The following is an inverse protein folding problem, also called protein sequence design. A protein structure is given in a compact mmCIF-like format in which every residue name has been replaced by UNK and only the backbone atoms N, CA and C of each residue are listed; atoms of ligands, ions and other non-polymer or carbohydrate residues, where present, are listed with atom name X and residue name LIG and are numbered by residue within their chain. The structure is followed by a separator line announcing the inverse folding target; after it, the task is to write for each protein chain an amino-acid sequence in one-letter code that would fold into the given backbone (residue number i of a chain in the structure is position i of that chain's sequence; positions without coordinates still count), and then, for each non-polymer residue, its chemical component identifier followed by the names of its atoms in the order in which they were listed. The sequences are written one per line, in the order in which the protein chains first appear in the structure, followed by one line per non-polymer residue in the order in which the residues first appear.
data_IF_314570566113
#
_entry.id   IF_314570566113
#
_cell.length_a   1.000
_cell.length_b   1.000
_cell.length_c   1.000
_cell.angle_alpha   90.00
_cell.angle_beta   90.00
_cell.angle_gamma   90.00
#
_symmetry.space_group_name_H-M   'P 1'
#
loop_
_entity.id
_entity.type
_entity.pdbx_description
1 polymer ?
#
# COMPACT_ATOMS: atom_id res chain seq x y z
N UNK A 1 -17.21 -4.46 -13.36
CA UNK A 1 -17.43 -4.32 -11.76
C UNK A 1 -16.26 -5.26 -11.10
N UNK A 2 -15.34 -6.16 -11.96
CA UNK A 2 -14.77 -7.31 -11.60
C UNK A 2 -13.37 -6.79 -10.52
N UNK A 3 -12.43 -6.01 -11.56
CA UNK A 3 -11.09 -5.71 -11.11
C UNK A 3 -11.29 -5.30 -9.20
N UNK A 4 -11.75 -4.28 -8.68
CA UNK A 4 -11.92 -4.42 -7.57
C UNK A 4 -12.44 -5.65 -6.45
N UNK A 5 -12.92 -6.45 -6.97
CA UNK A 5 -13.26 -7.37 -5.99
C UNK A 5 -12.30 -8.68 -6.03
N UNK A 6 -11.55 -8.75 -6.84
CA UNK A 6 -9.96 -9.55 -6.95
C UNK A 6 -9.23 -8.98 -6.08
N UNK A 7 -9.05 -7.64 -6.13
CA UNK A 7 -7.71 -6.75 -5.18
C UNK A 7 -8.74 -7.09 -3.82
N UNK A 8 -9.96 -6.69 -3.55
CA UNK A 8 -10.43 -6.60 -2.12
C UNK A 8 -9.81 -8.48 -1.44
N UNK A 9 -10.00 -9.49 -2.61
CA UNK A 9 -9.86 -10.36 -1.96
C UNK A 9 -8.45 -11.05 -1.45
N UNK A 10 -7.54 -10.32 -2.61
CA UNK A 10 -6.22 -10.96 -2.45
C UNK A 10 -5.74 -9.69 -1.14
N UNK A 11 -6.01 -8.79 -0.71
CA UNK A 11 -6.01 -7.53 0.44
C UNK A 11 -6.37 -8.90 2.38
N UNK A 12 -7.86 -9.26 1.40
CA UNK A 12 -8.10 -9.83 2.73
C UNK A 12 -7.46 -11.14 2.97
N UNK A 13 -6.93 -11.90 1.67
CA UNK A 13 -6.12 -12.98 1.95
C UNK A 13 -4.56 -13.08 3.07
N UNK A 14 -4.15 -11.48 2.33
CA UNK A 14 -3.07 -11.13 2.68
C UNK A 14 -2.99 -10.49 4.61
N UNK A 15 -3.90 -9.97 4.77
CA UNK A 15 -4.52 -9.60 6.19
C UNK A 15 -4.73 -10.76 6.77
N UNK A 16 -5.34 -11.95 6.20
CA UNK A 16 -4.97 -13.17 7.21
C UNK A 16 -3.96 -13.91 7.64
N UNK A 17 -2.82 -13.42 6.67
CA UNK A 17 -1.42 -13.99 7.02
C UNK A 17 -0.85 -12.90 8.26
N UNK A 18 -1.35 -11.85 8.21
CA UNK A 18 -1.08 -11.27 8.89
C UNK A 18 -0.91 -12.04 10.29
N UNK A 19 0.20 -12.36 11.28
CA UNK A 19 0.51 -12.88 12.19
C UNK A 19 0.77 -12.35 13.49
N UNK A 20 0.65 -10.80 13.41
CA UNK A 20 0.97 -9.22 14.56
C UNK A 20 2.24 -8.79 14.54
N UNK A 21 2.97 -9.54 14.23
CA UNK A 21 4.65 -9.68 14.97
C UNK A 21 5.15 -8.65 13.45
N UNK A 22 5.26 -7.47 13.75
CA UNK A 22 5.66 -5.81 13.30
C UNK A 22 6.47 -6.21 12.21
N UNK A 23 7.93 -7.29 12.47
CA UNK A 23 9.02 -7.77 11.41
C UNK A 23 8.56 -8.43 10.26
N UNK A 24 8.04 -9.61 11.07
CA UNK A 24 7.06 -10.72 9.61
C UNK A 24 6.03 -10.02 9.08
N UNK A 25 5.52 -9.28 9.56
CA UNK A 25 4.05 -8.37 8.79
C UNK A 25 4.89 -7.24 7.96
N UNK A 26 5.95 -6.51 8.16
CA UNK A 26 6.48 -5.91 7.39
C UNK A 26 6.11 -5.59 5.84
N UNK A 27 6.36 -6.50 5.12
CA UNK A 27 6.35 -7.29 4.04
C UNK A 27 4.50 -7.15 3.18
N UNK A 28 4.24 -7.97 4.41
CA UNK A 28 2.88 -8.13 4.26
C UNK A 28 1.86 -6.88 3.91
N UNK A 29 2.17 -5.72 4.86
CA UNK A 29 1.53 -4.76 5.09
C UNK A 29 1.72 -3.84 3.87
N UNK A 30 3.16 -3.64 3.25
CA UNK A 30 3.91 -3.15 2.15
C UNK A 30 2.71 -3.31 0.80
N UNK A 31 3.00 -4.77 0.81
CA UNK A 31 1.87 -5.36 -0.10
C UNK A 31 0.37 -4.72 0.17
N UNK A 32 -0.09 -5.08 0.98
CA UNK A 32 -1.45 -4.90 1.43
C UNK A 32 -1.37 -3.28 1.18
N UNK A 33 -0.85 -2.80 1.39
CA UNK A 33 -1.16 -0.76 1.15
C UNK A 33 -0.90 -0.85 -0.39
N UNK A 34 -0.42 -1.33 -0.97
CA UNK A 34 0.29 -0.75 -2.75
C UNK A 34 -0.89 -1.71 -3.11
N UNK A 35 -1.79 -2.76 -2.57
CA UNK A 35 -3.00 -3.57 -3.05
C UNK A 35 -4.31 -2.31 -2.77
N UNK A 36 -4.64 -1.73 -2.15
CA UNK A 36 -5.16 -0.46 -1.38
C UNK A 36 -5.50 0.59 -2.69
N UNK A 37 -4.14 1.27 -2.40
CA UNK A 37 -3.52 2.03 -3.41
C UNK A 37 -4.36 2.02 -4.82
N UNK A 38 -4.01 0.67 -5.25
CA UNK A 38 -4.94 0.64 -6.84
C UNK A 38 -6.27 0.16 -6.33
N UNK A 39 -6.94 -0.29 -5.58
CA UNK A 39 -7.92 -0.70 -5.42
C UNK A 39 -8.77 1.05 -5.03
N UNK A 40 -8.37 1.77 -4.13
CA UNK A 40 -8.89 2.70 -3.93
C UNK A 40 -8.41 4.10 -5.07
N UNK A 41 -7.94 3.43 -5.97
CA UNK A 41 -6.95 4.29 -7.17
C UNK A 41 -6.53 5.64 -6.50
N UNK A 42 -5.91 5.91 -5.10
CA UNK A 42 -4.84 6.71 -4.67
C UNK A 42 -3.73 6.29 -4.97
N UNK A 43 -2.89 7.57 -5.73
CA UNK A 43 -1.48 7.45 -5.82
C UNK A 43 -1.08 7.13 -5.03
N UNK A 44 0.32 6.78 -4.96
CA UNK A 44 1.24 7.05 -3.80
C UNK A 44 1.93 8.65 -3.24
N UNK A 45 1.81 8.74 -2.41
CA UNK A 45 2.28 9.92 -2.40
C UNK A 45 3.44 10.46 -3.51
N UNK A 46 3.11 11.35 -4.07
CA UNK A 46 3.27 12.12 -5.13
C UNK A 46 4.51 12.87 -4.55
N UNK A 47 5.51 12.23 -4.11
CA UNK A 47 6.72 12.53 -3.34
C UNK A 47 7.09 13.57 -4.44
N UNK A 48 7.11 14.47 -4.79
CA UNK A 48 7.44 16.16 -5.17
C UNK A 48 8.11 16.26 -3.76
N UNK A 49 8.91 15.97 -2.96
CA UNK A 49 10.24 16.53 -2.25
C UNK A 49 10.29 17.58 -3.02
N UNK A 50 10.12 18.67 -3.78
CA UNK A 50 10.46 19.85 -3.50
C UNK A 50 11.25 20.40 -2.68
N UNK A 51 13.01 19.80 -2.74
CA UNK A 51 13.62 20.14 -2.19
C UNK A 51 14.03 21.37 -2.58
N UNK A 52 13.06 22.30 -2.28
CA UNK A 52 12.71 23.69 -1.79
C UNK A 52 14.66 24.32 -1.53
N UNK A 53 15.77 23.44 -1.92
CA UNK A 53 17.26 23.51 -1.71
C UNK A 53 17.08 25.09 -1.96
N UNK A 54 16.98 26.13 -0.90
CA UNK A 54 17.58 27.30 -0.77
C UNK A 54 18.33 27.65 -1.36
N UNK A 55 17.76 28.37 -2.72
CA UNK A 55 19.00 29.19 -3.24
C UNK A 55 19.41 30.21 -2.63
N UNK A 56 20.74 29.88 -2.14
CA UNK A 56 21.84 30.88 -1.65
C UNK A 56 23.39 30.58 -1.88
#
# INVERSE_FOLDING_TARGET
MEQNVQLQAEIDQLKTQLTGDLFSDMDLKDQIHNLEMKLNGVRPMDSHIDCVGCGS
#
